data_IF_401983518498
#
_entry.id   IF_401983518498
#
_cell.length_a   1.000
_cell.length_b   1.000
_cell.length_c   1.000
_cell.angle_alpha   90.00
_cell.angle_beta   90.00
_cell.angle_gamma   90.00
#
_symmetry.space_group_name_H-M   'P 1'
#
loop_
_entity.id
_entity.type
_entity.pdbx_description
1 polymer ?
#
# COMPACT_ATOMS: atom_id res chain seq x y z
N UNK A 1 10.05 -29.82 -5.67
CA UNK A 1 10.27 -28.57 -4.34
C UNK A 1 9.64 -28.36 -5.41
N UNK A 2 8.06 -27.66 -4.98
CA UNK A 2 7.60 -26.65 -6.01
C UNK A 2 8.69 -25.09 -6.12
N UNK A 3 8.83 -24.02 -6.88
CA UNK A 3 9.20 -22.81 -6.81
C UNK A 3 7.51 -22.23 -6.43
N UNK A 4 8.19 -21.25 -5.19
CA UNK A 4 7.14 -20.59 -5.08
C UNK A 4 7.63 -19.15 -5.97
N UNK A 5 6.58 -18.62 -6.64
CA UNK A 5 6.68 -17.08 -7.29
C UNK A 5 6.18 -16.05 -6.44
N UNK A 6 7.29 -14.75 -6.22
CA UNK A 6 6.32 -14.22 -4.82
C UNK A 6 5.39 -13.30 -5.37
N UNK A 7 4.18 -12.75 -4.92
CA UNK A 7 3.32 -11.83 -5.23
C UNK A 7 3.86 -10.75 -6.40
N UNK A 8 2.69 -10.22 -7.29
CA UNK A 8 3.15 -9.07 -8.25
C UNK A 8 2.32 -8.03 -7.72
N UNK A 9 2.53 -6.93 -7.61
CA UNK A 9 1.72 -5.42 -7.34
C UNK A 9 1.73 -4.97 -8.93
N UNK A 10 0.37 -4.60 -9.71
CA UNK A 10 0.37 -4.23 -10.61
C UNK A 10 0.27 -2.70 -10.74
N UNK A 11 -0.62 -2.12 -9.34
CA UNK A 11 -0.53 -0.25 -9.22
C UNK A 11 -1.09 -0.30 -7.61
N UNK A 12 -0.53 0.81 -7.32
CA UNK A 12 -1.24 1.55 -6.25
C UNK A 12 -1.77 2.79 -6.75
N UNK A 13 -3.06 2.80 -6.34
CA UNK A 13 -4.28 3.91 -6.75
C UNK A 13 -3.95 4.67 -5.39
N UNK A 14 -4.32 6.11 -5.55
CA UNK A 14 -4.76 7.11 -4.62
C UNK A 14 -5.88 7.89 -5.31
N UNK A 15 -6.55 8.21 -4.17
CA UNK A 15 -8.25 8.80 -4.34
C UNK A 15 -8.16 9.77 -2.71
N UNK A 16 -8.15 11.17 -3.10
CA UNK A 16 -7.67 11.91 -4.34
C UNK A 16 -6.22 11.58 -4.77
N UNK A 17 -5.68 12.28 -5.67
CA UNK A 17 -4.25 12.28 -5.81
C UNK A 17 -3.51 13.17 -5.63
N UNK A 18 -4.40 14.07 -5.23
CA UNK A 18 -3.49 15.67 -4.21
C UNK A 18 -4.24 15.84 -2.71
N UNK A 19 -4.16 16.20 -1.81
CA UNK A 19 -4.75 16.74 -0.83
C UNK A 19 -4.19 17.90 0.13
N UNK A 20 -4.88 19.08 0.59
CA UNK A 20 -4.40 19.64 1.76
C UNK A 20 -3.71 19.00 2.76
N UNK A 21 -3.02 19.68 3.76
CA UNK A 21 -2.22 19.43 5.28
C UNK A 21 -3.74 18.38 5.77
N UNK A 22 -3.69 17.56 6.21
CA UNK A 22 -4.35 16.65 7.30
C UNK A 22 -5.71 16.23 7.00
N UNK A 23 -5.58 16.80 5.48
CA UNK A 23 -6.85 15.04 4.64
C UNK A 23 -6.67 14.41 4.34
N UNK A 24 -7.59 13.10 3.97
CA UNK A 24 -7.42 11.68 4.18
C UNK A 24 -6.93 10.94 2.81
N UNK A 25 -6.82 10.33 2.28
CA UNK A 25 -6.46 9.69 1.02
C UNK A 25 -6.69 8.02 1.02
N UNK A 26 -7.80 7.70 0.44
CA UNK A 26 -7.79 6.19 -0.03
C UNK A 26 -6.63 5.94 -0.72
N UNK A 27 -5.85 4.58 -0.34
CA UNK A 27 -4.84 4.14 -1.17
C UNK A 27 -5.16 2.32 -1.28
N UNK A 28 -5.17 1.93 -2.53
CA UNK A 28 -5.62 0.39 -2.82
C UNK A 28 -4.23 -0.06 -3.54
N UNK A 29 -3.66 -1.23 -3.33
CA UNK A 29 -2.94 -2.29 -4.27
C UNK A 29 -3.29 -3.29 -4.87
N UNK A 30 -3.14 -2.89 -6.09
CA UNK A 30 -3.72 -4.21 -6.78
C UNK A 30 -2.41 -5.08 -6.81
N UNK A 31 -2.48 -6.16 -6.32
CA UNK A 31 -1.67 -7.68 -6.64
C UNK A 31 -1.94 -8.88 -6.85
N UNK A 32 -1.61 -9.32 -6.89
CA UNK A 32 -1.85 -11.20 -7.63
C UNK A 32 -0.82 -12.23 -7.71
N UNK A 33 -0.95 -13.44 -7.46
CA UNK A 33 -0.63 -14.15 -7.16
C UNK A 33 -0.73 -15.40 -7.91
N UNK A 34 0.08 -16.59 -8.62
CA UNK A 34 -0.85 -17.15 -9.68
C UNK A 34 -1.47 -18.52 -8.50
N UNK A 35 -0.47 -18.69 -7.58
CA UNK A 35 -0.55 -20.04 -6.45
C UNK A 35 -1.77 -19.34 -5.37
N UNK A 36 -1.28 -18.17 -4.84
CA UNK A 36 -2.23 -17.65 -3.73
C UNK A 36 -2.73 -16.34 -4.22
N UNK A 37 -4.26 -16.59 -4.62
CA UNK A 37 -4.51 -15.58 -5.44
C UNK A 37 -6.02 -15.31 -4.35
N UNK A 38 -6.06 -15.37 -3.30
CA UNK A 38 -6.94 -15.53 -2.26
C UNK A 38 -6.12 -15.04 -0.61
N UNK A 39 -5.06 -15.25 -0.58
CA UNK A 39 -5.20 -15.20 0.86
C UNK A 39 -3.21 -14.43 1.24
N UNK A 40 -3.36 -13.05 0.18
CA UNK A 40 -2.29 -12.25 0.22
C UNK A 40 -2.70 -11.40 1.42
N UNK A 41 -1.03 -10.96 2.15
CA UNK A 41 -1.73 -9.90 3.07
C UNK A 41 -0.77 -8.73 2.86
N UNK A 42 -1.24 -7.61 3.20
CA UNK A 42 -0.77 -6.46 2.67
C UNK A 42 -0.40 -5.75 4.10
N UNK A 43 1.10 -5.03 4.10
CA UNK A 43 1.02 -3.93 5.23
C UNK A 43 1.58 -2.85 4.63
N UNK A 44 0.88 -2.10 5.78
CA UNK A 44 1.24 -0.47 4.93
C UNK A 44 2.07 0.15 5.92
N UNK A 45 3.06 0.80 5.31
CA UNK A 45 3.57 2.49 5.83
C UNK A 45 3.60 3.47 5.74
N UNK A 46 3.92 4.58 5.96
CA UNK A 46 4.44 6.21 5.68
C UNK A 46 5.67 6.46 6.31
N UNK A 47 5.93 7.81 5.62
CA UNK A 47 7.30 7.97 6.62
C UNK A 47 6.84 9.29 7.17
N UNK A 48 5.76 9.70 6.74
CA UNK A 48 4.97 10.56 7.94
C UNK A 48 3.20 10.90 7.81
N UNK A 49 2.74 11.26 8.61
CA UNK A 49 1.72 11.26 8.60
C UNK A 49 0.69 9.92 9.37
N UNK A 50 -0.30 9.59 9.12
CA UNK A 50 -0.89 8.59 9.79
C UNK A 50 -1.54 7.31 8.83
N UNK A 51 -1.23 6.06 8.64
CA UNK A 51 -1.88 5.39 7.98
C UNK A 51 -2.44 4.08 8.71
N UNK A 52 -3.77 3.91 8.07
CA UNK A 52 -4.59 2.91 8.95
C UNK A 52 -4.95 1.93 7.58
N UNK A 53 -4.60 0.71 8.13
CA UNK A 53 -5.59 -0.26 7.00
C UNK A 53 -6.32 -1.34 7.96
N UNK A 54 -7.33 -2.02 7.83
CA UNK A 54 -8.55 -3.02 8.39
C UNK A 54 -8.00 -4.02 7.89
N UNK A 55 -7.70 -5.28 8.80
CA UNK A 55 -7.38 -6.28 8.65
C UNK A 55 -6.58 -7.17 7.26
N UNK A 56 -5.27 -6.55 7.09
CA UNK A 56 -4.33 -6.48 6.29
C UNK A 56 -4.73 -6.83 4.78
N UNK A 57 -5.77 -5.79 4.53
CA UNK A 57 -6.00 -5.58 3.19
C UNK A 57 -5.32 -4.75 2.47
N UNK A 58 -5.98 -5.24 1.27
CA UNK A 58 -5.43 -4.55 -0.19
C UNK A 58 -5.63 -2.81 -0.45
N UNK A 59 -6.19 -2.21 0.81
CA UNK A 59 -6.40 -0.90 0.98
C UNK A 59 -6.32 -0.33 2.16
N UNK A 60 -6.04 0.94 2.22
CA UNK A 60 -5.44 1.50 3.67
C UNK A 60 -6.06 2.80 3.60
N UNK A 61 -6.37 3.84 4.56
CA UNK A 61 -6.48 5.27 4.54
C UNK A 61 -5.22 5.91 5.15
N UNK A 62 -4.62 6.66 4.62
CA UNK A 62 -3.64 7.76 4.68
C UNK A 62 -4.35 9.15 5.51
N UNK A 63 -3.72 9.85 6.13
CA UNK A 63 -3.93 10.97 6.94
C UNK A 63 -2.82 12.07 6.47
N UNK A 64 -2.63 12.93 6.12
CA UNK A 64 -1.46 13.62 5.59
C UNK A 64 -1.24 14.32 6.61
N UNK A 65 0.48 14.95 7.16
CA UNK A 65 0.77 15.68 8.16
C UNK A 65 0.07 17.03 7.98
N UNK A 66 0.20 17.79 8.68
CA UNK A 66 0.43 19.30 8.51
C UNK A 66 1.66 20.34 8.37
N UNK A 67 1.40 19.29 7.17
CA UNK A 67 3.47 19.92 6.53
C UNK A 67 2.83 19.42 4.84
N UNK A 68 2.81 20.37 4.09
CA UNK A 68 3.16 20.47 2.91
C UNK A 68 4.61 19.45 2.56
N UNK A 69 4.14 18.71 0.81
CA UNK A 69 5.11 18.42 0.40
C UNK A 69 4.70 16.95 -0.20
N UNK A 70 6.03 16.00 -0.64
CA UNK A 70 5.67 14.80 -0.93
C UNK A 70 6.01 13.84 0.37
N UNK A 71 5.01 12.59 0.17
CA UNK A 71 5.10 11.65 1.70
C UNK A 71 5.09 10.38 0.60
N UNK A 72 5.90 9.62 1.18
CA UNK A 72 5.54 8.23 0.42
C UNK A 72 5.19 6.97 1.35
N UNK A 73 4.31 6.65 0.28
CA UNK A 73 3.43 5.59 1.10
C UNK A 73 4.10 4.14 0.67
N UNK A 74 4.26 3.42 1.55
CA UNK A 74 4.64 1.87 0.90
C UNK A 74 3.68 0.78 1.42
N UNK A 75 3.41 -0.62 0.61
CA UNK A 75 2.41 -1.46 0.69
C UNK A 75 3.44 -2.90 0.12
N UNK A 76 3.89 -3.35 1.45
CA UNK A 76 4.61 -4.50 1.57
C UNK A 76 3.01 -6.25 1.04
N UNK A 77 3.33 -7.02 -0.34
CA UNK A 77 1.96 -7.70 -0.19
C UNK A 77 2.90 -9.08 -0.14
N UNK A 78 2.56 -9.71 0.61
CA UNK A 78 3.02 -11.43 0.99
C UNK A 78 2.47 -12.44 0.51
N UNK A 79 2.72 -13.60 0.41
CA UNK A 79 1.86 -14.83 0.01
C UNK A 79 2.27 -15.43 1.50
N UNK A 80 1.24 -16.75 1.23
CA UNK A 80 1.49 -18.14 2.65
C UNK A 80 2.37 -18.42 2.52
N UNK A 81 3.39 -18.69 1.50
CA UNK A 81 4.87 -19.08 1.45
C UNK A 81 6.48 -18.72 1.15
N UNK A 82 6.39 -17.53 2.04
CA UNK A 82 7.39 -16.98 2.32
C UNK A 82 7.85 -15.56 1.00
N UNK A 83 6.86 -15.39 -0.08
CA UNK A 83 7.04 -14.84 -1.00
C UNK A 83 6.22 -13.14 -1.03
N UNK A 84 7.57 -11.99 -0.65
CA UNK A 84 6.76 -10.85 -0.64
C UNK A 84 7.60 -10.09 -1.85
N UNK A 85 6.50 -8.77 -2.03
CA UNK A 85 6.81 -8.12 -3.02
C UNK A 85 5.95 -6.35 -2.25
N UNK A 86 7.13 -5.55 -2.57
CA UNK A 86 7.22 -3.87 -2.11
C UNK A 86 7.14 -3.03 -3.10
N UNK A 87 6.11 -1.90 -2.97
CA UNK A 87 5.99 -1.17 -3.80
C UNK A 87 5.59 0.67 -3.02
N UNK A 88 6.16 1.74 -3.30
CA UNK A 88 5.76 2.87 -3.10
C UNK A 88 5.47 3.42 -3.55
N UNK A 89 4.70 4.64 -3.37
CA UNK A 89 3.65 5.81 -3.84
C UNK A 89 4.17 6.92 -3.25
N UNK A 90 3.82 8.09 -3.74
CA UNK A 90 4.20 9.67 -3.48
C UNK A 90 2.92 10.16 -3.49
N UNK A 91 2.19 10.64 -2.29
CA UNK A 91 1.17 11.70 -2.22
C UNK A 91 2.36 13.20 -1.89
N UNK A 92 1.32 13.84 -3.32
CA UNK A 92 1.76 15.61 -2.74
C UNK A 92 0.56 15.95 -1.84
N UNK A 93 0.99 17.00 -0.82
CA UNK A 93 0.40 17.35 -0.05
C UNK A 93 0.60 18.82 -0.28
N UNK A 94 -0.45 19.58 -0.34
CA UNK A 94 -0.53 20.91 -0.73
C UNK A 94 -0.58 21.85 0.50
#
# INVERSE_FOLDING_TARGET
>A
MGNNNPPVIENIITIPDSINTGGSVLIICNAFDEEDKNSLSYLWDCTSGNITSINDKDSAIWIAPEESGFFSISCEVSDSNNGATIETVDIRVL
#
